data_IF_442616981011
#
_entry.id   IF_442616981011
#
_cell.length_a   1.000
_cell.length_b   1.000
_cell.length_c   1.000
_cell.angle_alpha   90.00
_cell.angle_beta   90.00
_cell.angle_gamma   90.00
#
_symmetry.space_group_name_H-M   'P 1'
#
loop_
_entity.id
_entity.type
_entity.pdbx_description
1 polymer ?
#
# COMPACT_ATOMS: atom_id res chain seq x y z
N UNK A 1 16.27 8.19 -3.02
CA UNK A 1 16.20 7.44 -1.65
C UNK A 1 16.50 6.32 -1.81
N UNK A 2 16.80 5.59 -0.88
CA UNK A 2 17.19 4.14 -0.76
C UNK A 2 15.50 3.34 -0.94
N UNK A 3 15.20 2.44 -1.40
CA UNK A 3 13.62 1.72 -1.75
C UNK A 3 12.97 1.82 -0.66
N UNK A 4 13.69 1.15 0.52
CA UNK A 4 13.07 1.28 2.00
C UNK A 4 13.09 2.36 2.69
N UNK A 5 13.15 3.03 2.32
CA UNK A 5 12.70 4.90 2.70
C UNK A 5 11.68 5.47 1.96
N UNK A 6 11.44 4.78 1.15
CA UNK A 6 10.14 5.34 -0.23
C UNK A 6 8.99 4.74 0.22
N UNK A 7 7.74 5.15 0.47
CA UNK A 7 6.26 4.98 0.39
C UNK A 7 5.50 5.23 -0.91
N UNK A 8 5.00 3.92 -1.58
CA UNK A 8 3.96 4.14 -2.21
C UNK A 8 2.67 3.96 -1.82
N UNK A 9 1.62 4.63 -2.34
CA UNK A 9 0.40 5.07 -1.98
C UNK A 9 -0.04 4.92 -3.36
N UNK A 10 -1.06 3.72 -3.43
CA UNK A 10 -1.69 3.57 -4.84
C UNK A 10 -3.26 3.05 -4.47
N UNK A 11 -4.08 2.82 -5.52
CA UNK A 11 -5.62 2.42 -5.14
C UNK A 11 -5.76 0.83 -5.89
N UNK A 12 -5.01 0.38 -6.56
CA UNK A 12 -4.59 -1.05 -6.94
C UNK A 12 -3.76 -1.78 -5.81
N UNK A 13 -4.74 -2.45 -5.31
CA UNK A 13 -3.69 -3.64 -4.18
C UNK A 13 -2.50 -4.33 -5.02
N UNK A 14 -2.82 -4.60 -6.11
CA UNK A 14 -2.00 -5.67 -7.03
C UNK A 14 -0.85 -4.71 -7.95
N UNK A 15 -0.95 -3.91 -8.46
CA UNK A 15 -0.34 -3.10 -9.35
C UNK A 15 0.83 -2.25 -8.51
N UNK A 16 0.02 -1.77 -7.58
CA UNK A 16 0.45 -0.15 -7.02
C UNK A 16 1.31 -0.64 -5.69
N UNK A 17 0.55 -1.24 -4.65
CA UNK A 17 0.69 -1.85 -3.59
C UNK A 17 1.99 -2.91 -3.62
N UNK A 18 1.34 -3.83 -4.01
CA UNK A 18 2.13 -5.23 -4.29
C UNK A 18 3.22 -4.92 -5.29
N UNK A 19 2.75 -4.49 -6.42
CA UNK A 19 3.96 -4.18 -7.01
C UNK A 19 5.23 -3.54 -6.40
N UNK A 20 5.13 -2.29 -5.75
CA UNK A 20 5.78 -1.19 -4.79
C UNK A 20 6.75 -2.19 -3.46
N UNK A 21 5.61 -3.17 -3.00
CA UNK A 21 6.49 -4.19 -2.33
C UNK A 21 7.48 -4.78 -2.83
N UNK A 22 6.92 -5.35 -3.75
CA UNK A 22 8.34 -6.44 -4.98
C UNK A 22 9.02 -5.60 -5.17
N UNK A 23 8.85 -4.24 -5.87
CA UNK A 23 9.96 -3.65 -5.67
C UNK A 23 11.02 -3.07 -4.75
N UNK A 24 10.94 -3.60 -3.28
CA UNK A 24 11.42 -2.75 -1.97
C UNK A 24 11.07 -1.33 -1.79
N UNK A 25 9.73 -1.11 -1.75
CA UNK A 25 9.16 -0.04 -1.14
C UNK A 25 8.59 -0.34 -0.54
N UNK A 26 7.90 0.34 0.42
CA UNK A 26 7.22 0.50 1.19
C UNK A 26 5.23 0.44 0.46
N UNK A 27 5.11 -0.63 0.16
CA UNK A 27 3.62 -0.16 -0.94
C UNK A 27 2.47 -0.44 -0.01
N UNK A 28 1.46 0.77 0.18
CA UNK A 28 0.23 0.89 0.69
C UNK A 28 -0.97 0.92 -0.09
N UNK A 29 -1.80 0.36 0.31
CA UNK A 29 -3.16 0.32 -0.50
C UNK A 29 -4.13 1.07 -0.30
N UNK A 30 -4.35 1.97 -0.71
CA UNK A 30 -5.30 3.05 -0.26
C UNK A 30 -6.75 2.39 -1.13
N UNK A 31 -7.82 1.82 0.11
CA UNK A 31 -8.76 1.32 -0.06
C UNK A 31 -10.05 2.30 -0.13
N UNK A 32 -9.90 3.13 -0.42
CA UNK A 32 -11.18 4.25 -0.49
C UNK A 32 -12.77 4.07 -1.08
N UNK A 33 -12.54 3.54 -1.81
CA UNK A 33 -13.89 2.51 -2.46
C UNK A 33 -14.50 1.19 -1.71
N UNK A 34 -13.74 1.05 -0.40
CA UNK A 34 -14.55 0.07 0.04
C UNK A 34 -14.19 -1.60 -0.55
N UNK A 35 -13.31 -2.12 -1.37
CA UNK A 35 -13.15 -2.82 -2.09
C UNK A 35 -12.49 -4.58 -1.14
N UNK A 36 -12.97 -5.19 -1.44
CA UNK A 36 -12.48 -6.15 -0.90
C UNK A 36 -11.13 -6.90 -1.49
N UNK A 37 -10.08 -7.28 -0.17
CA UNK A 37 -8.68 -7.44 -0.68
C UNK A 37 -9.08 -8.89 -1.57
N UNK A 38 -7.74 -8.67 -2.42
CA UNK A 38 -7.59 -9.70 -3.72
C UNK A 38 -7.48 -10.97 -2.69
N UNK A 39 -7.85 -11.93 -3.18
CA UNK A 39 -7.81 -13.40 -2.67
C UNK A 39 -6.52 -14.10 -2.52
N UNK A 40 -5.74 -13.33 -3.55
CA UNK A 40 -4.62 -14.06 -3.31
C UNK A 40 -3.47 -12.72 -3.51
N UNK A 41 -2.19 -12.39 -3.08
CA UNK A 41 -1.45 -11.79 -3.19
C UNK A 41 -0.77 -11.11 -2.00
N UNK A 42 0.40 -10.70 -1.93
CA UNK A 42 1.27 -10.08 -0.89
C UNK A 42 0.37 -9.25 0.16
N UNK A 43 0.52 -9.86 1.47
CA UNK A 43 -0.35 -8.99 2.46
C UNK A 43 0.18 -7.73 2.97
N UNK A 44 -0.03 -6.58 1.87
CA UNK A 44 0.62 -5.54 2.07
C UNK A 44 -0.40 -4.60 3.09
N UNK A 45 -0.13 -3.46 3.83
CA UNK A 45 -1.02 -2.59 4.47
C UNK A 45 -2.47 -2.25 3.81
N UNK A 46 -3.18 -1.69 4.37
CA UNK A 46 -4.01 -1.19 4.15
C UNK A 46 -5.15 0.50 4.17
N UNK A 47 -4.96 1.34 4.36
CA UNK A 47 -5.77 2.16 4.93
C UNK A 47 -7.13 2.59 4.09
N UNK A 48 -8.11 3.05 4.63
CA UNK A 48 -9.16 3.58 3.81
C UNK A 48 -9.02 4.81 3.18
N UNK A 49 -8.49 5.90 4.13
CA UNK A 49 -8.23 7.44 3.86
C UNK A 49 -6.99 7.44 3.89
N UNK A 50 -6.04 8.67 3.39
CA UNK A 50 -4.75 9.13 3.33
C UNK A 50 -4.81 9.60 4.72
N UNK A 51 -5.60 10.08 5.83
CA UNK A 51 -5.39 10.65 6.65
C UNK A 51 -4.41 9.61 7.96
N UNK A 52 -5.07 8.59 7.69
CA UNK A 52 -4.32 7.35 8.51
C UNK A 52 -2.98 6.79 8.07
N UNK A 53 -2.56 7.49 7.09
CA UNK A 53 -1.32 7.17 6.42
C UNK A 53 -0.29 8.18 7.67
N UNK A 54 -0.67 8.95 8.14
CA UNK A 54 0.35 9.69 9.06
C UNK A 54 0.46 8.69 10.48
N UNK A 55 -0.46 8.08 11.07
CA UNK A 55 -0.29 6.92 11.88
C UNK A 55 0.48 5.35 11.56
N UNK A 56 0.32 5.37 10.20
CA UNK A 56 1.11 4.25 9.45
C UNK A 56 2.13 4.01 10.01
N UNK A 57 2.73 5.56 9.15
CA UNK A 57 4.57 6.07 8.97
C UNK A 57 4.84 6.02 10.50
N UNK A 58 4.39 6.37 11.41
CA UNK A 58 5.18 6.88 12.98
C UNK A 58 6.06 5.95 13.77
#
# INVERSE_FOLDING_TARGET
>A
MPPEKVVYVGDRADVDAAGADAAGLMGIWLNHAGELAPARGPAVPRIDSLEELASLLA
#
